data_IF_120628911817
#
_entry.id   IF_120628911817
#
_cell.length_a   1.000
_cell.length_b   1.000
_cell.length_c   1.000
_cell.angle_alpha   90.00
_cell.angle_beta   90.00
_cell.angle_gamma   90.00
#
_symmetry.space_group_name_H-M   'P 1'
#
loop_
_entity.id
_entity.type
_entity.pdbx_description
1 polymer ?
#
# COMPACT_ATOMS: atom_id res chain seq x y z
N UNK A 1 13.00 -10.70 23.07
CA UNK A 1 12.69 -11.51 22.51
C UNK A 1 11.92 -10.54 21.21
N UNK A 2 12.95 -11.61 20.01
CA UNK A 2 12.44 -11.23 18.40
C UNK A 2 10.72 -11.34 18.90
N UNK A 3 10.08 -10.07 18.00
CA UNK A 3 8.68 -10.39 17.63
C UNK A 3 8.18 -11.50 17.02
N UNK A 4 7.51 -12.78 17.16
CA UNK A 4 7.38 -14.61 16.59
C UNK A 4 6.66 -13.59 14.80
N UNK A 5 5.41 -12.13 15.16
CA UNK A 5 5.08 -12.02 13.75
C UNK A 5 5.36 -10.43 14.02
N UNK A 6 5.51 -10.29 12.56
CA UNK A 6 5.25 -8.25 12.36
C UNK A 6 4.03 -8.46 11.71
N UNK A 7 2.98 -8.07 11.43
CA UNK A 7 1.85 -7.59 10.52
C UNK A 7 2.00 -6.39 10.36
N UNK A 8 2.06 -6.34 8.35
CA UNK A 8 1.89 -5.77 7.58
C UNK A 8 0.73 -5.10 7.30
N UNK A 9 0.57 -4.00 7.52
CA UNK A 9 -1.03 -3.74 6.64
C UNK A 9 -0.62 -2.34 5.46
N UNK A 10 -1.04 -2.37 4.59
CA UNK A 10 -0.65 -1.63 2.95
C UNK A 10 -2.33 -0.92 2.66
N UNK A 11 -2.16 0.52 2.59
CA UNK A 11 -2.82 1.11 1.44
C UNK A 11 -2.16 2.00 -0.04
N UNK A 12 -3.05 1.65 -0.76
CA UNK A 12 -2.65 2.05 -1.98
C UNK A 12 -3.28 3.14 -2.68
N UNK A 13 -2.68 3.61 -3.90
CA UNK A 13 -3.60 4.59 -5.00
C UNK A 13 -3.31 4.47 -5.92
N UNK A 14 -4.20 3.56 -6.51
CA UNK A 14 -4.51 3.20 -8.35
C UNK A 14 -4.71 4.28 -9.37
N UNK A 15 -4.28 3.74 -10.55
CA UNK A 15 -4.96 4.72 -11.43
C UNK A 15 -6.18 3.41 -12.26
N UNK A 16 -6.12 2.25 -11.97
CA UNK A 16 -7.20 1.34 -12.44
C UNK A 16 -7.24 0.04 -11.69
N UNK A 17 -8.20 -1.05 -12.15
CA UNK A 17 -8.39 -1.85 -11.54
C UNK A 17 -7.80 -2.89 -11.24
N UNK A 18 -7.06 -2.89 -12.18
CA UNK A 18 -5.83 -4.64 -12.10
C UNK A 18 -4.45 -3.63 -12.73
N UNK A 19 -3.67 -4.49 -12.18
CA UNK A 19 -1.76 -4.22 -12.30
C UNK A 19 -1.83 -4.09 -13.73
N UNK A 20 -0.46 -3.60 -14.03
CA UNK A 20 -0.03 -3.84 -15.69
C UNK A 20 -0.73 -3.38 -16.90
N UNK A 21 -1.63 -2.76 -17.09
CA UNK A 21 -2.69 -2.28 -17.86
C UNK A 21 -2.34 -0.68 -17.06
N UNK A 22 -2.77 -0.60 -15.56
CA UNK A 22 -2.67 0.08 -14.87
C UNK A 22 -1.63 0.34 -13.86
N UNK A 23 -1.21 1.40 -13.28
CA UNK A 23 -0.08 1.57 -12.58
C UNK A 23 -0.62 1.98 -10.98
N UNK A 24 -0.06 1.40 -10.19
CA UNK A 24 0.67 1.82 -8.94
C UNK A 24 0.59 3.07 -8.44
N UNK A 25 0.30 3.99 -7.87
CA UNK A 25 0.81 5.24 -7.70
C UNK A 25 1.19 5.67 -6.71
N UNK A 26 0.77 5.09 -5.65
CA UNK A 26 1.32 5.36 -4.07
C UNK A 26 1.24 4.32 -3.43
N UNK A 27 1.79 3.78 -2.25
CA UNK A 27 2.25 2.85 -1.68
C UNK A 27 2.41 3.03 -0.38
N UNK A 28 1.78 3.00 1.23
CA UNK A 28 2.06 3.07 2.11
C UNK A 28 1.80 1.89 2.85
N UNK A 29 2.98 1.59 3.85
CA UNK A 29 2.45 0.38 4.74
C UNK A 29 2.72 0.56 6.19
N UNK A 30 2.22 0.11 7.16
CA UNK A 30 2.70 0.34 8.65
C UNK A 30 3.08 -1.26 9.30
N UNK A 31 4.22 -1.32 9.54
CA UNK A 31 4.63 -2.55 10.15
C UNK A 31 3.78 -2.57 11.81
N UNK A 32 3.36 -3.34 12.67
CA UNK A 32 2.63 -3.70 13.56
C UNK A 32 3.03 -4.68 14.44
N UNK A 33 3.21 -4.78 15.87
CA UNK A 33 3.46 -5.90 16.71
C UNK A 33 1.85 -7.19 16.69
N UNK A 34 1.87 -8.25 17.24
CA UNK A 34 0.65 -8.53 17.39
C UNK A 34 -0.83 -8.11 18.08
N UNK A 35 -0.30 -7.11 19.31
CA UNK A 35 -0.94 -6.25 20.28
C UNK A 35 -1.60 -4.75 19.10
N UNK A 36 -0.87 -4.56 18.10
CA UNK A 36 -1.50 -4.01 17.07
C UNK A 36 -0.82 -2.37 17.31
N UNK A 37 0.81 -2.54 17.79
CA UNK A 37 1.11 -1.52 18.19
C UNK A 37 1.93 -1.19 17.14
N UNK A 38 2.19 0.15 16.58
CA UNK A 38 2.92 0.49 15.26
C UNK A 38 3.86 0.32 15.86
N UNK A 39 4.85 -0.11 14.36
CA UNK A 39 6.42 0.09 14.62
C UNK A 39 7.23 0.52 14.02
N UNK A 40 7.01 1.04 12.40
CA UNK A 40 7.49 1.59 11.44
C UNK A 40 6.40 1.20 10.66
N UNK A 41 7.00 2.99 9.27
CA UNK A 41 6.07 3.10 8.30
C UNK A 41 7.33 3.05 7.28
N UNK A 42 6.37 2.50 5.65
CA UNK A 42 6.97 2.81 4.61
C UNK A 42 6.28 3.34 3.80
N UNK A 43 6.20 4.79 3.29
CA UNK A 43 5.44 5.21 2.14
C UNK A 43 6.54 5.80 0.60
N UNK A 44 6.02 5.34 -0.36
CA UNK A 44 6.49 5.53 -1.79
C UNK A 44 5.93 5.78 -2.53
N UNK A 45 5.80 6.62 -3.91
CA UNK A 45 5.27 7.37 -4.62
C UNK A 45 5.96 6.81 -6.13
N UNK A 46 5.33 5.58 -6.60
CA UNK A 46 6.47 4.68 -7.65
C UNK A 46 5.32 5.44 -9.13
N UNK A 47 6.77 5.60 -10.12
CA UNK A 47 5.84 6.41 -11.28
C UNK A 47 4.88 5.27 -12.13
N UNK A 48 4.22 5.77 -13.21
CA UNK A 48 3.35 5.36 -14.12
C UNK A 48 4.25 3.82 -14.39
N UNK A 49 3.80 2.91 -14.94
CA UNK A 49 4.46 2.20 -16.11
C UNK A 49 4.42 2.18 -17.02
N UNK A 50 5.25 2.36 -18.38
CA UNK A 50 5.69 2.18 -19.78
C UNK A 50 4.07 1.52 -20.01
N UNK A 51 3.41 2.42 -21.28
CA UNK A 51 2.40 1.80 -21.44
C UNK A 51 0.85 1.38 -20.55
N UNK A 52 1.29 2.18 -19.57
CA UNK A 52 -0.47 1.77 -19.22
C UNK A 52 -1.13 3.05 -19.47
N UNK A 53 -2.50 2.69 -18.86
CA UNK A 53 -3.17 3.62 -19.43
C UNK A 53 -4.51 4.22 -17.76
N UNK A 54 -4.58 5.09 -17.82
CA UNK A 54 -5.78 5.79 -17.04
C UNK A 54 -6.91 4.82 -16.89
N UNK A 55 -7.50 4.33 -16.00
CA UNK A 55 -8.94 3.71 -16.14
C UNK A 55 -10.06 4.97 -16.34
N UNK A 56 -11.00 4.92 -16.71
CA UNK A 56 -12.14 6.33 -17.15
C UNK A 56 -13.38 6.20 -15.52
N UNK A 57 -12.70 4.98 -14.64
CA UNK A 57 -13.66 5.15 -13.47
C UNK A 57 -12.88 5.87 -12.69
N UNK A 58 -11.16 5.39 -12.73
CA UNK A 58 -10.30 6.53 -11.99
C UNK A 58 -10.04 7.60 -12.33
N UNK A 59 -10.48 8.03 -13.34
CA UNK A 59 -10.32 9.50 -13.94
C UNK A 59 -11.36 10.17 -13.52
N UNK A 60 -12.65 9.40 -13.52
CA UNK A 60 -13.89 10.53 -12.90
C UNK A 60 -13.31 10.83 -11.54
N UNK A 61 -12.76 9.68 -11.23
CA UNK A 61 -12.25 9.59 -9.17
C UNK A 61 -11.82 10.53 -9.05
N UNK A 62 -10.53 11.08 -9.73
CA UNK A 62 -9.15 11.63 -9.96
C UNK A 62 -9.22 13.42 -10.30
N UNK A 63 -10.69 13.36 -10.97
CA UNK A 63 -11.38 14.79 -11.17
C UNK A 63 -11.58 15.71 -10.16
N UNK A 64 -12.35 14.75 -9.34
CA UNK A 64 -12.72 15.57 -7.91
C UNK A 64 -11.87 15.10 -7.34
N UNK A 65 -10.41 15.09 -6.98
CA UNK A 65 -9.38 14.79 -6.11
C UNK A 65 -8.06 15.45 -6.73
N UNK A 66 -7.94 16.47 -7.36
CA UNK A 66 -6.82 16.90 -8.57
C UNK A 66 -4.81 17.08 -7.03
N UNK A 67 -5.50 17.42 -5.99
CA UNK A 67 -4.75 17.77 -5.76
C UNK A 67 -4.02 16.70 -5.09
N UNK A 68 -5.09 15.62 -5.01
CA UNK A 68 -4.22 14.20 -3.88
C UNK A 68 -3.78 13.50 -5.53
N UNK A 69 -4.46 13.73 -6.38
CA UNK A 69 -3.29 13.23 -7.59
C UNK A 69 -2.36 13.98 -7.83
N UNK A 70 -1.86 15.62 -7.90
CA UNK A 70 -0.91 15.88 -7.58
C UNK A 70 0.29 14.71 -6.71
N UNK A 71 -0.72 15.44 -5.31
CA UNK A 71 0.86 14.38 -4.39
C UNK A 71 1.16 13.02 -4.53
N UNK A 72 0.25 12.05 -5.28
CA UNK A 72 0.81 11.02 -5.80
C UNK A 72 2.09 10.87 -7.07
N UNK A 73 2.01 12.01 -7.52
CA UNK A 73 2.95 12.39 -8.66
C UNK A 73 4.65 12.83 -7.97
N UNK A 74 3.95 13.26 -6.45
CA UNK A 74 5.66 14.37 -5.89
C UNK A 74 6.34 13.06 -5.53
N UNK A 75 7.91 13.42 -5.71
CA UNK A 75 8.83 12.49 -5.87
C UNK A 75 8.86 11.38 -6.01
N UNK A 76 8.29 11.42 -7.31
CA UNK A 76 7.79 9.54 -7.67
C UNK A 76 9.16 9.49 -8.45
N UNK A 77 9.64 7.81 -8.22
CA UNK A 77 10.73 7.09 -8.15
C UNK A 77 9.99 5.97 -9.41
N UNK A 78 11.26 5.23 -10.04
CA UNK A 78 10.89 4.60 -11.25
C UNK A 78 10.27 2.99 -10.13
N UNK A 79 9.27 2.25 -10.38
CA UNK A 79 8.54 1.25 -9.83
C UNK A 79 9.86 -0.09 -9.34
N UNK A 80 10.89 -0.38 -9.96
CA UNK A 80 12.10 -1.04 -10.27
C UNK A 80 12.59 -0.62 -8.63
N UNK A 81 13.11 0.82 -8.23
CA UNK A 81 13.36 1.28 -6.94
C UNK A 81 12.65 1.62 -6.05
N UNK A 82 11.49 1.63 -6.21
CA UNK A 82 10.46 1.71 -5.32
C UNK A 82 10.49 0.23 -4.65
N UNK A 83 9.68 -0.40 -5.64
CA UNK A 83 9.61 -2.07 -5.15
C UNK A 83 10.98 -2.63 -4.14
N UNK A 84 11.98 -2.43 -5.17
CA UNK A 84 13.36 -2.68 -4.38
C UNK A 84 13.54 -2.14 -2.60
N UNK A 85 13.12 -0.93 -2.75
CA UNK A 85 13.18 -0.23 -1.23
C UNK A 85 12.19 -1.18 -0.56
N UNK A 86 10.51 -0.80 -0.99
CA UNK A 86 9.59 -1.61 0.04
C UNK A 86 9.97 -3.29 -0.12
N UNK A 87 10.50 -3.97 -0.42
CA UNK A 87 11.49 -5.65 -0.02
C UNK A 87 11.80 -5.33 1.02
N UNK A 88 13.25 -4.33 1.05
CA UNK A 88 14.07 -4.18 1.64
C UNK A 88 13.84 -3.86 3.35
N UNK A 89 12.73 -2.88 2.81
CA UNK A 89 12.17 -2.63 4.36
C UNK A 89 11.06 -3.81 4.88
N UNK A 90 10.77 -4.16 4.13
CA UNK A 90 9.90 -5.71 4.22
C UNK A 90 11.04 -6.85 5.18
N UNK A 91 12.17 -6.74 4.61
CA UNK A 91 13.03 -7.84 5.44
C UNK A 91 13.79 -7.03 6.53
N UNK A 92 14.02 -5.85 6.60
CA UNK A 92 14.52 -5.50 7.75
C UNK A 92 13.47 -5.38 9.26
N UNK A 93 12.47 -5.28 9.41
CA UNK A 93 11.09 -5.80 10.09
C UNK A 93 11.71 -7.16 11.23
N UNK A 94 11.68 -6.33 12.59
CA UNK A 94 11.92 -7.35 13.72
C UNK A 94 11.34 -8.75 14.32
N UNK A 95 10.88 -9.60 12.91
CA UNK A 95 10.44 -10.72 13.33
C UNK A 95 10.10 -11.55 11.80
N UNK A 96 8.63 -12.44 11.85
CA UNK A 96 8.27 -13.05 10.66
C UNK A 96 7.38 -11.88 9.60
N UNK A 97 7.58 -11.33 8.87
CA UNK A 97 6.30 -10.52 8.00
C UNK A 97 5.52 -11.37 7.53
N UNK A 98 4.05 -11.05 8.07
CA UNK A 98 2.93 -11.18 7.86
C UNK A 98 1.97 -10.37 6.90
N UNK A 99 1.90 -10.41 5.89
CA UNK A 99 0.82 -9.51 5.11
C UNK A 99 -0.20 -9.54 5.25
N UNK A 100 -1.22 -8.40 5.67
CA UNK A 100 -2.40 -8.30 6.37
C UNK A 100 -3.27 -8.17 4.90
N UNK A 101 -3.73 -8.80 4.23
CA UNK A 101 -4.88 -8.42 3.44
C UNK A 101 -6.06 -7.95 3.56
N UNK A 102 -6.97 -6.99 2.86
CA UNK A 102 -7.91 -6.95 3.39
C UNK A 102 -8.77 -7.69 2.76
N UNK A 103 -9.90 -8.32 2.57
CA UNK A 103 -10.05 -9.37 1.37
C UNK A 103 -11.19 -8.42 0.68
N UNK A 104 -11.58 -6.86 1.02
CA UNK A 104 -12.51 -6.27 -0.14
C UNK A 104 -11.60 -5.38 -1.14
N UNK A 105 -9.99 -4.86 -0.34
CA UNK A 105 -9.49 -4.31 -1.41
C UNK A 105 -8.35 -4.77 -2.51
N UNK A 106 -8.02 -4.26 -3.38
CA UNK A 106 -7.46 -4.80 -4.60
C UNK A 106 -5.57 -5.18 -3.89
N UNK A 107 -5.34 -4.32 -2.47
CA UNK A 107 -4.09 -3.93 -2.58
C UNK A 107 -3.29 -5.19 -2.47
N UNK A 108 -3.38 -6.12 -2.32
CA UNK A 108 -2.60 -7.35 -2.29
C UNK A 108 -2.53 -7.59 -3.83
N UNK A 109 -3.29 -7.18 -4.43
CA UNK A 109 -3.14 -7.62 -6.24
C UNK A 109 -2.40 -6.73 -6.59
N UNK A 110 -2.12 -5.70 -6.60
CA UNK A 110 -1.66 -4.69 -7.21
C UNK A 110 0.39 -4.86 -6.57
N UNK A 111 0.18 -5.37 -5.05
CA UNK A 111 1.74 -5.19 -4.26
C UNK A 111 1.83 -6.81 -5.03
N UNK A 112 1.32 -7.99 -4.82
CA UNK A 112 2.11 -8.71 -5.43
C UNK A 112 2.21 -8.71 -6.70
N UNK A 113 2.08 -8.15 -7.26
CA UNK A 113 1.79 -8.33 -9.17
C UNK A 113 3.60 -7.31 -9.00
N UNK A 114 3.59 -6.12 -8.65
CA UNK A 114 4.55 -5.51 -8.59
C UNK A 114 5.64 -5.50 -8.33
N UNK A 115 6.01 -6.77 -6.79
CA UNK A 115 6.81 -7.30 -6.25
C UNK A 115 7.32 -8.38 -7.23
N UNK A 116 6.52 -9.38 -7.54
CA UNK A 116 6.82 -9.92 -8.66
C UNK A 116 7.37 -9.55 -9.92
N UNK A 117 6.78 -8.58 -10.33
CA UNK A 117 8.03 -8.08 -11.75
C UNK A 117 9.30 -7.52 -11.18
N UNK A 118 9.16 -6.25 -10.62
CA UNK A 118 9.81 -5.31 -9.88
C UNK A 118 11.38 -6.48 -9.42
N UNK A 119 11.15 -6.86 -7.89
CA UNK A 119 12.07 -7.76 -7.56
C UNK A 119 12.25 -9.25 -7.11
N UNK A 120 11.09 -10.15 -8.02
CA UNK A 120 10.67 -11.44 -8.57
C UNK A 120 10.93 -11.77 -7.41
N UNK A 121 10.19 -11.84 -6.29
CA UNK A 121 10.04 -11.98 -5.19
C UNK A 121 8.57 -11.71 -4.40
N UNK A 122 7.88 -12.21 -3.41
CA UNK A 122 6.94 -11.83 -2.37
C UNK A 122 8.27 -11.62 -0.85
N UNK A 123 8.29 -10.90 -0.45
CA UNK A 123 8.89 -10.61 0.93
C UNK A 123 8.39 -10.92 2.09
N UNK A 124 7.03 -11.38 2.17
CA UNK A 124 6.35 -11.71 3.15
C UNK A 124 6.51 -13.70 3.37
N UNK A 125 6.36 -13.43 5.10
CA UNK A 125 6.44 -15.20 5.25
C UNK A 125 4.73 -15.89 4.60
N UNK A 126 3.90 -15.05 4.85
CA UNK A 126 2.34 -15.37 4.70
C UNK A 126 1.62 -14.51 4.48
N UNK A 127 0.44 -14.61 3.79
CA UNK A 127 -0.61 -13.58 3.78
C UNK A 127 -1.80 -14.09 4.38
N UNK A 128 -2.46 -13.13 5.16
CA UNK A 128 -3.47 -13.37 6.16
C UNK A 128 -4.75 -12.53 5.87
N UNK A 129 -5.95 -13.04 5.54
CA UNK A 129 -6.92 -12.59 5.49
C UNK A 129 -8.39 -12.63 6.46
N UNK A 130 -7.44 -13.25 7.83
CA UNK A 130 -8.13 -12.61 9.06
C UNK A 130 -9.03 -11.45 9.42
N UNK A 131 -9.92 -11.57 9.48
CA UNK A 131 -10.80 -10.55 10.02
C UNK A 131 -10.43 -9.74 11.44
N UNK A 132 -10.57 -10.61 12.45
CA UNK A 132 -10.12 -10.27 13.76
C UNK A 132 -8.36 -9.81 13.99
N UNK A 133 -7.80 -10.38 12.74
CA UNK A 133 -6.41 -9.77 12.70
C UNK A 133 -6.50 -8.28 12.26
N UNK A 134 -7.45 -8.17 11.50
CA UNK A 134 -7.74 -6.53 10.75
C UNK A 134 -7.95 -6.23 12.03
N UNK A 135 -9.34 -6.36 12.71
CA UNK A 135 -10.06 -5.59 13.86
C UNK A 135 -9.27 -5.28 14.93
N UNK A 136 -8.41 -5.65 15.20
CA UNK A 136 -7.01 -5.43 16.33
C UNK A 136 -5.52 -4.46 15.76
N UNK A 137 -5.29 -4.27 14.85
CA UNK A 137 -4.92 -3.49 14.38
C UNK A 137 -5.49 -2.28 13.93
N UNK A 138 -4.67 -1.38 14.76
CA UNK A 138 -4.91 0.38 14.77
C UNK A 138 -5.68 0.36 12.77
N UNK A 139 -6.87 0.96 12.87
CA UNK A 139 -7.00 1.92 11.44
C UNK A 139 -6.40 3.07 11.43
N UNK A 140 -4.97 3.16 11.63
CA UNK A 140 -4.26 4.16 11.19
C UNK A 140 -4.36 4.73 9.89
N UNK A 141 -4.97 5.76 9.89
CA UNK A 141 -5.45 6.52 8.16
C UNK A 141 -3.82 7.17 7.86
N UNK A 142 -2.75 5.82 7.95
CA UNK A 142 -1.81 6.39 7.03
C UNK A 142 -1.62 6.87 5.37
N UNK A 143 -2.54 7.15 5.29
CA UNK A 143 -2.95 7.57 3.92
C UNK A 143 -2.37 8.92 3.52
N UNK A 144 -1.08 9.30 2.63
CA UNK A 144 -0.37 10.53 2.57
C UNK A 144 -1.31 12.08 1.77
N UNK A 145 -1.95 11.59 0.98
CA UNK A 145 -3.08 12.43 0.34
C UNK A 145 -4.00 13.29 1.27
N UNK A 146 -4.05 14.13 1.18
CA UNK A 146 -4.80 15.48 1.28
C UNK A 146 -6.46 15.25 1.61
N UNK A 147 -7.01 14.38 1.38
CA UNK A 147 -8.47 14.37 1.66
C UNK A 147 -8.42 13.02 2.41
N UNK A 148 -7.78 11.98 2.95
CA UNK A 148 -7.63 11.15 4.08
C UNK A 148 -7.25 11.90 5.46
N UNK A 149 -6.51 12.65 5.31
CA UNK A 149 -6.07 13.69 6.80
C UNK A 149 -7.09 14.59 7.46
N UNK A 150 -8.30 14.54 6.33
CA UNK A 150 -9.73 15.30 6.69
C UNK A 150 -10.44 14.10 7.53
N UNK A 151 -11.05 14.05 8.57
CA UNK A 151 -12.05 13.19 9.47
C UNK A 151 -13.01 13.25 8.41
N UNK A 152 -13.66 12.29 7.86
CA UNK A 152 -15.02 12.33 7.33
C UNK A 152 -16.17 12.92 8.23
N UNK A 153 -15.97 13.98 7.91
CA UNK A 153 -17.70 15.30 8.24
C UNK A 153 -18.78 13.84 8.41
N UNK A 154 -18.89 13.76 9.41
CA UNK A 154 -20.49 12.86 9.41
C UNK A 154 -21.15 13.85 8.50
N UNK A 155 -21.88 13.69 7.28
CA UNK A 155 -22.64 13.57 6.71
C UNK A 155 -23.94 12.97 7.09
N UNK A 156 -24.94 13.59 8.04
CA UNK A 156 -26.04 13.32 8.64
C UNK A 156 -27.05 13.10 8.12
#
# INVERSE_FOLDING_TARGET
MPLDNVYVTSHIHVDGPIPGPHSLLSLTSVAHTADGVPITTFTTNPRELPGATLHPVALKSWRHRAEDWLTTHRASRPPAIAMTAYSRWVEQLPGRPVFVADSEAHDYLFLYWYLQRFTGRWPFARTSTNAAVREQLPNVPVCTLISCREPLAQTS
#
